data_IF_877387090860
#
_entry.id   IF_877387090860
#
_cell.length_a   1.000
_cell.length_b   1.000
_cell.length_c   1.000
_cell.angle_alpha   90.00
_cell.angle_beta   90.00
_cell.angle_gamma   90.00
#
_symmetry.space_group_name_H-M   'P 1'
#
loop_
_entity.id
_entity.type
_entity.pdbx_description
1 polymer ?
#
# COMPACT_ATOMS: atom_id res chain seq x y z
N UNK A 1 36.54 -32.29 -11.65
CA UNK A 1 35.81 -32.32 -10.66
C UNK A 1 35.41 -31.34 -9.75
N UNK A 2 34.48 -30.75 -10.60
CA UNK A 2 34.40 -28.88 -9.90
C UNK A 2 33.32 -29.14 -9.37
N UNK A 3 33.77 -27.90 -8.33
CA UNK A 3 32.44 -27.76 -7.02
C UNK A 3 30.64 -28.06 -7.37
N UNK A 4 30.80 -27.43 -8.56
CA UNK A 4 29.28 -27.30 -9.48
C UNK A 4 28.89 -29.20 -9.46
N UNK A 5 29.86 -29.57 -9.58
CA UNK A 5 29.66 -31.47 -9.80
C UNK A 5 28.87 -31.95 -8.49
N UNK A 6 29.41 -31.74 -7.50
CA UNK A 6 29.12 -32.10 -6.53
C UNK A 6 27.86 -31.43 -5.37
N UNK A 7 27.55 -30.15 -5.41
CA UNK A 7 26.76 -29.03 -4.68
C UNK A 7 25.81 -28.73 -6.00
N UNK A 8 24.34 -28.85 -5.97
CA UNK A 8 23.73 -28.13 -6.68
C UNK A 8 23.01 -27.07 -6.11
N UNK A 9 23.58 -26.16 -6.46
CA UNK A 9 23.45 -24.49 -5.65
C UNK A 9 21.61 -24.30 -6.34
N UNK A 10 20.76 -23.99 -5.66
CA UNK A 10 19.40 -23.94 -6.44
C UNK A 10 19.60 -22.09 -6.85
N UNK A 11 18.95 -22.13 -8.21
CA UNK A 11 18.70 -20.44 -8.94
C UNK A 11 18.14 -19.77 -8.06
N UNK A 12 18.59 -19.08 -7.26
CA UNK A 12 17.58 -17.85 -5.93
C UNK A 12 17.64 -16.71 -6.88
N UNK A 13 16.35 -16.52 -7.05
CA UNK A 13 15.86 -15.02 -7.94
C UNK A 13 16.14 -14.22 -6.72
N UNK A 14 17.21 -13.39 -7.40
CA UNK A 14 18.25 -12.10 -6.87
C UNK A 14 17.32 -10.94 -6.17
N UNK A 15 16.39 -11.05 -6.90
CA UNK A 15 15.04 -9.62 -6.65
C UNK A 15 14.12 -10.17 -6.19
N UNK A 16 13.57 -9.48 -4.78
CA UNK A 16 12.39 -9.86 -4.15
C UNK A 16 11.22 -9.19 -4.60
N UNK A 17 10.32 -9.47 -5.01
CA UNK A 17 8.90 -8.48 -5.69
C UNK A 17 8.00 -8.23 -4.37
N UNK A 18 8.13 -7.15 -4.00
CA UNK A 18 7.38 -6.68 -2.63
C UNK A 18 5.61 -7.24 -2.66
N UNK A 19 5.40 -6.12 -3.76
CA UNK A 19 4.60 -6.39 -4.18
C UNK A 19 3.67 -7.79 -4.56
N UNK A 20 4.28 -7.98 -6.09
CA UNK A 20 4.34 -9.34 -6.39
C UNK A 20 3.98 -10.81 -5.23
N UNK A 21 4.28 -11.03 -4.31
CA UNK A 21 4.85 -11.79 -3.24
C UNK A 21 3.27 -11.95 -2.37
N UNK A 22 2.92 -10.79 -1.99
CA UNK A 22 1.98 -10.07 -1.32
C UNK A 22 0.63 -9.93 -1.74
N UNK A 23 0.55 -10.10 -2.87
CA UNK A 23 -0.29 -10.06 -4.21
C UNK A 23 -1.27 -11.61 -4.16
N UNK A 24 -2.94 -11.18 -4.25
CA UNK A 24 -3.76 -12.58 -4.18
C UNK A 24 -3.28 -13.78 -5.59
N UNK A 25 -2.87 -13.17 -6.77
CA UNK A 25 -2.10 -13.82 -7.34
C UNK A 25 -1.01 -14.18 -7.47
N UNK A 26 -0.09 -14.00 -5.97
CA UNK A 26 1.13 -14.47 -6.13
C UNK A 26 1.83 -15.63 -6.14
N UNK A 27 2.93 -16.22 -6.70
CA UNK A 27 3.09 -17.82 -6.82
C UNK A 27 3.39 -18.51 -5.60
N UNK A 28 2.71 -19.15 -5.16
CA UNK A 28 2.75 -19.82 -3.93
C UNK A 28 4.04 -20.60 -4.09
N UNK A 29 4.42 -21.32 -5.25
CA UNK A 29 5.66 -22.54 -4.71
C UNK A 29 6.82 -21.28 -4.79
N UNK A 30 6.73 -20.19 -5.24
CA UNK A 30 8.00 -19.25 -5.10
C UNK A 30 7.89 -18.44 -3.95
N UNK A 31 7.08 -18.14 -3.32
CA UNK A 31 6.38 -17.92 -1.67
C UNK A 31 6.90 -18.95 -1.37
N UNK A 32 6.67 -20.42 -0.72
CA UNK A 32 7.48 -21.28 -0.31
C UNK A 32 8.83 -21.22 -0.72
N UNK A 33 9.51 -21.07 -1.29
CA UNK A 33 10.80 -21.05 -1.66
C UNK A 33 11.59 -20.00 -1.14
N UNK A 34 10.59 -19.05 -1.09
CA UNK A 34 11.13 -17.60 -0.31
C UNK A 34 11.51 -18.02 1.31
N UNK A 35 10.34 -18.71 1.55
CA UNK A 35 10.45 -18.91 2.77
C UNK A 35 11.19 -19.79 3.38
N UNK A 36 10.90 -21.06 3.17
CA UNK A 36 12.15 -22.21 3.27
C UNK A 36 14.04 -22.06 3.18
N UNK A 37 13.90 -20.94 2.00
CA UNK A 37 15.35 -20.28 1.42
C UNK A 37 15.78 -19.45 2.26
N UNK A 38 14.63 -18.70 3.36
CA UNK A 38 15.10 -18.09 4.55
C UNK A 38 16.28 -17.99 5.76
N UNK A 39 17.28 -17.29 5.51
CA UNK A 39 18.21 -17.95 6.31
C UNK A 39 17.88 -16.71 7.55
N UNK A 40 17.30 -17.20 8.98
CA UNK A 40 17.70 -16.51 9.96
C UNK A 40 18.75 -16.59 10.88
N UNK A 41 19.79 -15.16 10.66
CA UNK A 41 20.67 -15.06 11.50
C UNK A 41 20.39 -14.51 12.91
N UNK A 42 21.32 -14.35 13.65
CA UNK A 42 20.85 -14.00 15.43
C UNK A 42 20.46 -12.55 15.50
N UNK A 43 21.11 -11.57 14.51
CA UNK A 43 20.68 -10.18 14.09
C UNK A 43 19.09 -10.02 13.97
N UNK A 44 18.83 -11.06 12.50
CA UNK A 44 17.44 -11.12 12.10
C UNK A 44 16.60 -11.49 12.92
N UNK A 45 16.64 -12.67 14.19
CA UNK A 45 16.04 -13.09 15.18
C UNK A 45 15.64 -12.17 16.10
N UNK A 46 16.99 -11.19 16.54
CA UNK A 46 16.79 -9.73 17.41
C UNK A 46 16.13 -9.20 16.33
N UNK A 47 15.75 -8.44 15.86
CA UNK A 47 14.80 -7.41 14.76
C UNK A 47 13.47 -8.43 14.62
N UNK A 48 13.00 -9.44 14.38
CA UNK A 48 11.75 -10.30 14.34
C UNK A 48 11.09 -10.42 16.22
N UNK A 49 12.28 -10.48 16.70
CA UNK A 49 11.58 -10.24 18.37
C UNK A 49 11.37 -9.41 18.44
N UNK A 50 11.73 -7.96 18.70
CA UNK A 50 11.82 -6.45 18.96
C UNK A 50 10.01 -6.29 18.26
N UNK A 51 10.10 -6.58 16.97
CA UNK A 51 8.68 -6.31 16.14
C UNK A 51 7.47 -7.28 16.72
N UNK A 52 7.65 -8.55 16.93
CA UNK A 52 6.71 -9.28 17.51
C UNK A 52 6.68 -8.84 18.94
N UNK A 53 7.78 -8.72 20.10
CA UNK A 53 7.69 -8.30 21.46
C UNK A 53 6.74 -6.85 21.05
N UNK A 54 6.81 -5.74 20.50
CA UNK A 54 6.12 -4.56 20.61
C UNK A 54 4.78 -4.66 19.92
N UNK A 55 4.42 -5.53 18.67
CA UNK A 55 3.29 -5.60 18.50
C UNK A 55 2.18 -6.27 19.05
N UNK A 56 2.96 -7.67 20.13
CA UNK A 56 2.21 -8.35 21.16
C UNK A 56 1.76 -7.30 22.50
N UNK A 57 3.08 -6.47 22.96
CA UNK A 57 2.74 -5.93 23.92
C UNK A 57 2.05 -4.55 24.20
N UNK A 58 1.96 -3.57 22.95
CA UNK A 58 1.06 -2.16 22.73
C UNK A 58 0.40 -2.62 21.65
N UNK A 59 -0.88 -3.50 21.78
CA UNK A 59 -1.58 -4.03 20.43
C UNK A 59 -2.53 -2.17 20.12
N UNK A 60 -2.80 -1.55 21.01
CA UNK A 60 -3.95 -1.02 20.89
C UNK A 60 -2.77 0.49 20.71
N UNK A 61 -1.42 0.69 20.26
CA UNK A 61 -1.19 1.92 20.00
C UNK A 61 -0.26 1.24 18.89
N UNK A 62 -0.47 2.47 17.54
CA UNK A 62 0.23 2.28 15.78
C UNK A 62 1.69 3.00 16.63
N UNK A 63 2.43 2.23 15.79
CA UNK A 63 4.14 1.90 15.70
C UNK A 63 5.15 2.16 14.42
N UNK A 64 5.90 3.05 14.40
CA UNK A 64 6.50 2.68 13.35
C UNK A 64 8.02 2.20 13.56
N UNK A 65 8.61 0.99 12.71
CA UNK A 65 9.93 0.93 12.72
C UNK A 65 10.28 0.77 11.62
N UNK A 66 12.18 1.12 11.68
CA UNK A 66 13.35 1.41 10.58
C UNK A 66 13.76 0.02 10.87
N UNK A 67 13.86 -0.27 9.76
CA UNK A 67 15.43 -0.96 8.80
C UNK A 67 16.55 -0.79 8.19
N UNK A 68 17.79 -0.14 9.05
CA UNK A 68 18.73 -0.30 8.19
C UNK A 68 19.71 -0.83 7.76
N UNK A 69 20.35 -1.04 6.96
CA UNK A 69 21.33 -1.81 6.23
C UNK A 69 21.71 -1.42 4.73
N UNK A 70 23.09 -1.87 4.53
CA UNK A 70 23.80 -1.58 3.34
C UNK A 70 22.79 -1.99 2.10
N UNK A 71 23.06 -1.35 1.10
CA UNK A 71 22.35 -2.30 -0.64
C UNK A 71 22.85 -3.37 -0.77
N UNK A 72 21.35 -4.38 -0.74
CA UNK A 72 21.86 -6.09 -0.92
C UNK A 72 21.95 -6.31 0.30
N UNK A 73 21.53 -6.06 1.70
CA UNK A 73 21.61 -6.93 2.86
C UNK A 73 20.58 -7.51 2.87
N UNK A 74 19.40 -7.25 2.29
CA UNK A 74 18.17 -8.09 2.26
C UNK A 74 16.99 -7.33 2.88
N UNK A 75 17.30 -6.39 3.24
CA UNK A 75 15.93 -5.14 3.47
C UNK A 75 14.33 -5.85 2.99
N UNK A 76 14.35 -5.80 1.61
CA UNK A 76 13.17 -6.05 1.10
C UNK A 76 12.94 -7.59 1.04
N UNK A 77 13.51 -8.53 1.09
CA UNK A 77 13.40 -9.86 1.60
C UNK A 77 12.76 -9.84 3.13
N UNK A 78 13.38 -9.27 3.79
CA UNK A 78 12.91 -9.21 5.09
C UNK A 78 11.72 -8.40 5.06
N UNK A 79 11.27 -7.57 4.70
CA UNK A 79 10.31 -6.78 4.77
C UNK A 79 8.67 -7.80 3.66
N UNK A 80 9.06 -8.50 3.02
CA UNK A 80 8.43 -9.27 2.20
C UNK A 80 8.32 -10.86 3.08
N UNK A 81 9.28 -11.33 3.93
CA UNK A 81 8.77 -12.12 5.14
C UNK A 81 8.03 -11.87 5.85
N UNK A 82 8.24 -10.37 6.37
CA UNK A 82 7.17 -10.08 7.89
C UNK A 82 6.00 -10.04 6.97
N UNK A 83 5.73 -9.13 5.72
CA UNK A 83 4.43 -9.18 5.38
C UNK A 83 3.84 -10.62 5.18
N UNK A 84 4.64 -11.45 4.56
CA UNK A 84 4.18 -12.98 4.42
C UNK A 84 3.45 -13.48 5.71
N UNK A 85 4.42 -13.32 6.66
CA UNK A 85 3.74 -13.95 8.44
C UNK A 85 2.46 -13.22 8.99
N UNK A 86 2.54 -11.73 8.40
CA UNK A 86 1.49 -11.30 8.93
C UNK A 86 -0.02 -11.34 8.22
N UNK A 87 0.20 -11.28 6.98
CA UNK A 87 -0.83 -12.10 6.19
C UNK A 87 -1.46 -13.63 6.42
N UNK A 88 -0.59 -14.72 6.84
CA UNK A 88 -0.94 -15.75 6.72
C UNK A 88 -0.15 -16.34 7.65
N UNK A 89 -1.00 -17.06 8.60
CA UNK A 89 -0.83 -17.98 9.50
C UNK A 89 0.01 -19.20 9.52
N UNK A 90 -0.44 -19.70 7.72
CA UNK A 90 0.21 -20.81 7.31
C UNK A 90 2.00 -20.64 6.97
N UNK A 91 2.36 -19.34 6.70
CA UNK A 91 3.65 -19.01 6.28
C UNK A 91 4.59 -19.02 7.61
N UNK A 92 4.12 -19.26 8.76
CA UNK A 92 4.70 -19.58 10.17
C UNK A 92 5.50 -21.16 10.18
N UNK A 93 4.14 -21.89 9.66
CA UNK A 93 4.72 -22.99 9.14
C UNK A 93 5.94 -23.49 8.74
N UNK A 94 6.50 -22.73 7.69
CA UNK A 94 7.46 -23.16 6.79
C UNK A 94 8.48 -22.40 7.49
N UNK A 95 8.50 -21.51 8.25
CA UNK A 95 9.87 -20.96 9.24
C UNK A 95 9.81 -21.45 10.82
N UNK A 96 8.72 -22.16 11.32
CA UNK A 96 8.67 -22.45 12.53
C UNK A 96 10.25 -23.21 13.62
N UNK A 97 10.65 -23.96 12.26
CA UNK A 97 11.72 -25.06 12.94
C UNK A 97 13.54 -23.87 12.79
N UNK A 98 13.42 -23.22 12.35
CA UNK A 98 14.51 -21.94 12.60
C UNK A 98 14.60 -21.29 13.86
N UNK A 99 12.98 -20.54 14.36
CA UNK A 99 13.61 -19.68 15.25
C UNK A 99 12.24 -20.02 16.40
N UNK A 100 12.67 -19.63 17.73
CA UNK A 100 11.83 -19.79 18.38
C UNK A 100 11.08 -17.91 18.66
N UNK A 101 11.41 -17.41 18.33
CA UNK A 101 10.61 -16.06 18.06
C UNK A 101 9.58 -15.96 16.79
N UNK A 102 9.47 -16.97 15.87
CA UNK A 102 8.87 -17.59 14.47
C UNK A 102 7.73 -18.04 15.69
N UNK A 103 7.73 -18.58 16.44
CA UNK A 103 6.67 -19.51 17.26
C UNK A 103 6.08 -18.77 18.23
N UNK A 104 6.47 -17.47 18.55
CA UNK A 104 6.00 -16.62 19.42
C UNK A 104 5.45 -15.77 18.75
N UNK A 105 5.60 -15.63 17.66
CA UNK A 105 5.25 -14.17 16.44
C UNK A 105 4.02 -15.27 16.37
N UNK A 106 3.59 -16.36 15.85
CA UNK A 106 2.48 -16.95 15.18
C UNK A 106 1.44 -16.80 16.49
N UNK A 107 1.71 -16.98 17.56
CA UNK A 107 0.72 -16.97 18.59
C UNK A 107 -0.14 -15.73 18.77
N UNK A 108 0.65 -14.51 18.29
CA UNK A 108 -0.46 -13.04 17.85
C UNK A 108 -0.58 -13.08 16.61
N UNK A 109 -0.17 -13.60 15.50
CA UNK A 109 -1.10 -13.75 14.03
C UNK A 109 -2.28 -14.45 14.12
N UNK A 110 -2.02 -15.90 14.44
CA UNK A 110 -3.03 -16.66 15.19
C UNK A 110 -4.76 -16.40 15.21
N UNK A 111 -5.50 -16.57 14.29
CA UNK A 111 -6.76 -15.78 14.04
C UNK A 111 -7.48 -14.84 13.96
N UNK A 112 -6.10 -14.03 13.76
CA UNK A 112 -5.97 -12.65 13.24
C UNK A 112 -5.84 -12.34 12.21
N UNK A 113 -6.51 -11.61 11.19
CA UNK A 113 -7.08 -10.62 9.96
C UNK A 113 -6.38 -9.65 10.12
N UNK A 114 -5.00 -9.41 9.57
CA UNK A 114 -4.24 -8.69 8.85
C UNK A 114 -3.95 -7.92 7.91
N UNK A 115 -4.31 -6.61 7.30
CA UNK A 115 -4.54 -5.93 6.83
C UNK A 115 -2.89 -5.60 6.16
N UNK A 116 -2.54 -5.90 5.43
CA UNK A 116 -0.88 -5.44 4.39
C UNK A 116 -0.50 -4.82 3.43
N UNK A 117 -0.16 -3.61 3.57
CA UNK A 117 0.24 -2.64 2.25
C UNK A 117 1.11 -2.88 2.14
N UNK A 118 2.03 -3.77 0.78
CA UNK A 118 3.20 -2.95 0.37
C UNK A 118 3.37 -1.92 -0.39
N UNK A 119 4.10 -1.13 -0.03
CA UNK A 119 4.75 0.09 -1.10
C UNK A 119 6.09 -0.37 -1.57
N UNK A 120 6.60 -0.12 -2.89
CA UNK A 120 8.16 0.23 -2.91
C UNK A 120 7.54 2.09 -3.81
N UNK A 121 9.12 2.70 -2.70
CA UNK A 121 8.42 3.67 -2.65
C UNK A 121 9.04 4.46 -4.25
N UNK A 122 10.46 4.16 -4.16
CA UNK A 122 10.96 4.45 -6.09
C UNK A 122 9.99 4.24 -6.92
N UNK A 123 8.73 3.22 -7.11
CA UNK A 123 8.33 2.86 -8.29
C UNK A 123 7.00 4.33 -8.36
N UNK A 124 6.82 5.03 -7.37
CA UNK A 124 5.89 6.44 -7.63
C UNK A 124 7.12 7.80 -7.98
N UNK A 125 7.92 7.73 -7.80
CA UNK A 125 9.18 8.55 -8.07
C UNK A 125 9.02 9.47 -6.94
N UNK A 126 9.91 11.14 -7.75
CA UNK A 126 9.18 12.29 -6.72
C UNK A 126 8.16 12.96 -6.48
N UNK A 127 7.43 12.56 -7.82
CA UNK A 127 6.28 13.31 -8.19
C UNK A 127 4.76 12.44 -7.45
N UNK A 128 5.21 11.42 -7.06
CA UNK A 128 3.79 10.57 -5.65
C UNK A 128 3.83 11.10 -4.54
N UNK A 129 2.91 10.94 -3.94
CA UNK A 129 3.03 11.38 -2.17
C UNK A 129 3.55 9.89 -1.84
N UNK A 130 3.22 9.49 -0.55
CA UNK A 130 2.77 7.77 0.13
C UNK A 130 1.72 7.69 0.20
N UNK A 131 1.14 8.85 0.59
CA UNK A 131 -0.72 8.87 1.28
C UNK A 131 -1.16 8.43 -0.22
N UNK A 132 -0.51 9.01 -1.77
CA UNK A 132 -1.39 8.37 -2.97
C UNK A 132 -1.05 7.29 -3.17
N UNK A 133 -0.16 7.06 -2.77
CA UNK A 133 0.74 5.26 -3.19
C UNK A 133 0.23 4.17 -2.43
N UNK A 134 -0.04 4.62 -0.94
CA UNK A 134 -0.70 3.82 -0.24
C UNK A 134 -2.06 3.81 -0.37
N UNK A 135 -2.91 4.63 -0.54
CA UNK A 135 -4.78 4.90 -1.10
C UNK A 135 -4.81 3.77 -2.59
N UNK A 136 -3.91 3.48 -3.23
CA UNK A 136 -3.77 3.45 -4.22
C UNK A 136 -3.60 1.43 -4.09
N UNK A 137 -2.24 1.40 -3.50
CA UNK A 137 -2.21 -0.23 -3.25
C UNK A 137 -3.39 -0.55 -2.17
N UNK A 138 -3.88 -0.06 -0.94
CA UNK A 138 -5.05 -0.22 -0.71
C UNK A 138 -6.31 -0.48 -1.42
N UNK A 139 -6.78 0.00 -2.21
CA UNK A 139 -7.81 0.42 -3.16
C UNK A 139 -7.59 -1.06 -4.74
N UNK A 140 -6.41 -1.32 -4.75
CA UNK A 140 -5.80 -2.71 -5.65
C UNK A 140 -5.79 -3.94 -4.90
N UNK A 141 -5.71 -4.16 -3.56
CA UNK A 141 -5.90 -5.36 -2.77
C UNK A 141 -7.21 -5.42 -2.50
N UNK A 142 -7.85 -4.28 -1.54
CA UNK A 142 -9.70 -4.47 -1.56
C UNK A 142 -10.55 -4.50 -2.60
N UNK A 143 -10.39 -4.29 -4.11
CA UNK A 143 -10.85 -3.57 -4.41
C UNK A 143 -12.21 -2.10 -4.22
N UNK A 144 -12.41 -1.78 -2.88
CA UNK A 144 -13.08 -1.18 -2.32
C UNK A 144 -11.97 0.53 -2.80
N UNK A 145 -12.94 1.58 -3.15
CA UNK A 145 -12.52 2.67 -3.69
C UNK A 145 -11.78 3.62 -2.22
N UNK A 146 -10.84 3.80 -1.38
CA UNK A 146 -10.98 5.06 -0.41
C UNK A 146 -10.37 6.14 -1.21
N UNK A 147 -9.87 6.00 -2.61
CA UNK A 147 -9.60 7.61 -3.16
C UNK A 147 -10.96 7.81 -3.57
N UNK A 148 -10.84 9.10 -4.32
CA UNK A 148 -11.51 9.96 -4.76
C UNK A 148 -12.20 9.82 -6.50
N UNK A 149 -11.63 8.30 -6.60
CA UNK A 149 -11.78 8.29 -8.15
C UNK A 149 -13.37 7.62 -8.83
N UNK A 150 -13.61 6.69 -7.56
CA UNK A 150 -15.08 5.94 -7.69
C UNK A 150 -16.21 6.93 -6.96
N UNK A 151 -15.42 7.68 -6.13
CA UNK A 151 -16.39 8.64 -5.02
C UNK A 151 -16.71 10.26 -5.95
N UNK A 152 -15.78 10.27 -6.46
CA UNK A 152 -15.53 11.09 -7.44
C UNK A 152 -16.89 11.14 -8.67
N UNK A 153 -16.72 10.20 -9.15
CA UNK A 153 -17.73 10.07 -9.98
C UNK A 153 -19.06 10.07 -9.62
N UNK A 154 -19.38 9.71 -8.24
CA UNK A 154 -20.83 9.52 -8.25
C UNK A 154 -21.10 11.13 -7.25
N UNK A 155 -20.07 11.73 -6.83
CA UNK A 155 -20.33 13.34 -6.67
C UNK A 155 -20.90 14.00 -7.43
N UNK A 156 -19.88 13.77 -8.69
CA UNK A 156 -19.66 14.62 -9.94
C UNK A 156 -21.29 14.35 -10.23
N UNK A 157 -22.15 12.98 -10.58
CA UNK A 157 -23.13 12.87 -10.45
C UNK A 157 -24.24 13.13 -10.33
N UNK A 158 -24.15 13.23 -8.05
CA UNK A 158 -24.66 14.08 -7.33
C UNK A 158 -24.36 15.37 -7.81
N UNK A 159 -23.57 16.14 -7.68
CA UNK A 159 -23.62 18.14 -7.71
C UNK A 159 -23.82 18.31 -9.27
N UNK A 160 -23.29 17.41 -10.17
CA UNK A 160 -23.08 18.12 -11.64
C UNK A 160 -24.25 17.83 -11.80
N UNK A 161 -24.00 16.12 -12.43
CA UNK A 161 -24.99 15.78 -13.58
C UNK A 161 -26.50 16.15 -13.12
N UNK A 162 -26.56 15.84 -11.94
CA UNK A 162 -27.94 15.79 -11.31
C UNK A 162 -28.75 17.60 -11.18
N UNK A 163 -27.84 18.56 -11.54
CA UNK A 163 -28.31 19.77 -11.33
C UNK A 163 -28.05 19.53 -13.32
N UNK A 164 -29.58 20.31 -13.51
CA UNK A 164 -30.12 20.36 -15.06
C UNK A 164 -29.00 21.73 -15.25
N UNK A 165 -28.77 23.03 -15.47
CA UNK A 165 -27.73 23.84 -15.80
C UNK A 165 -26.41 23.60 -15.88
N UNK A 166 -25.58 22.86 -14.64
CA UNK A 166 -24.18 22.17 -15.11
C UNK A 166 -24.36 20.75 -15.86
N UNK A 167 -25.62 19.81 -16.14
CA UNK A 167 -25.41 18.48 -17.30
C UNK A 167 -25.35 19.29 -18.54
N UNK A 168 -26.00 20.52 -18.82
CA UNK A 168 -26.05 20.92 -20.33
C UNK A 168 -24.58 21.45 -20.31
N UNK A 169 -24.12 22.18 -19.26
CA UNK A 169 -22.96 22.91 -19.86
C UNK A 169 -21.27 21.36 -19.46
N UNK A 170 -21.70 20.24 -18.79
CA UNK A 170 -20.79 19.56 -19.06
C UNK A 170 -21.23 18.73 -20.54
N UNK A 171 -22.72 19.12 -21.03
CA UNK A 171 -22.57 17.55 -22.39
C UNK A 171 -21.92 18.58 -23.46
N UNK A 172 -21.92 20.37 -23.42
CA UNK A 172 -21.54 21.21 -24.71
C UNK A 172 -20.02 21.07 -24.34
N UNK A 173 -19.31 20.73 -23.17
CA UNK A 173 -17.72 20.51 -23.00
C UNK A 173 -17.31 19.30 -23.52
N UNK A 174 -18.16 18.14 -23.47
CA UNK A 174 -17.83 16.89 -23.95
C UNK A 174 -17.49 16.85 -25.30
N UNK A 175 -18.94 16.98 -25.96
CA UNK A 175 -18.59 17.55 -27.04
C UNK A 175 -17.52 18.34 -27.73
N UNK A 176 -17.32 19.48 -27.42
CA UNK A 176 -16.60 20.24 -28.25
C UNK A 176 -15.37 19.29 -27.87
N UNK A 177 -15.39 19.44 -26.81
CA UNK A 177 -13.44 18.54 -26.38
C UNK A 177 -13.49 17.22 -27.32
N UNK A 178 -14.01 16.43 -27.63
CA UNK A 178 -14.48 14.90 -28.16
C UNK A 178 -15.21 14.94 -29.78
N UNK A 179 -14.95 16.49 -30.24
CA UNK A 179 -15.43 16.49 -31.61
C UNK A 179 -16.62 15.81 -31.91
N UNK A 180 -17.35 15.72 -31.16
CA UNK A 180 -18.89 15.06 -30.92
C UNK A 180 -18.88 13.97 -30.83
N UNK A 181 -17.97 12.84 -30.54
CA UNK A 181 -17.73 11.82 -30.10
C UNK A 181 -18.60 11.53 -29.42
N UNK A 182 -18.50 12.40 -28.40
CA UNK A 182 -19.55 11.81 -26.78
C UNK A 182 -20.51 12.90 -27.03
N UNK A 183 -21.95 12.99 -26.63
CA UNK A 183 -22.62 13.86 -26.13
C UNK A 183 -23.10 14.03 -24.82
N UNK A 184 -23.02 12.93 -23.90
CA UNK A 184 -23.54 13.19 -22.62
C UNK A 184 -22.48 12.64 -21.58
N UNK A 185 -22.96 13.01 -19.95
CA UNK A 185 -22.29 11.97 -19.55
C UNK A 185 -22.51 10.58 -19.39
N UNK A 186 -23.74 10.46 -19.94
CA UNK A 186 -24.44 9.00 -19.70
C UNK A 186 -23.59 7.84 -20.93
N UNK A 187 -23.85 8.75 -21.84
CA UNK A 187 -23.47 8.33 -23.31
C UNK A 187 -21.47 8.38 -23.56
N UNK A 188 -20.84 9.33 -22.53
CA UNK A 188 -19.26 9.23 -21.54
C UNK A 188 -19.31 7.70 -21.44
N UNK A 189 -20.26 7.05 -20.47
CA UNK A 189 -20.23 6.41 -19.18
C UNK A 189 -20.28 5.04 -19.82
N UNK A 190 -21.40 5.17 -20.91
CA UNK A 190 -21.68 3.41 -21.70
C UNK A 190 -19.97 2.70 -22.52
N UNK A 191 -19.58 4.17 -22.90
CA UNK A 191 -18.83 3.87 -24.55
C UNK A 191 -17.27 4.10 -23.65
N UNK A 192 -17.23 4.86 -22.40
CA UNK A 192 -15.64 4.41 -21.86
C UNK A 192 -15.57 4.07 -20.75
N UNK A 193 -15.78 2.99 -21.16
CA UNK A 193 -15.56 1.69 -19.04
C UNK A 193 -14.38 1.94 -18.85
N UNK A 194 -13.51 2.70 -18.79
CA UNK A 194 -12.02 3.04 -18.21
C UNK A 194 -12.51 4.25 -17.30
N UNK A 195 -12.65 4.18 -15.94
CA UNK A 195 -13.09 4.56 -14.82
C UNK A 195 -11.79 6.06 -14.18
N UNK A 196 -10.46 5.60 -15.06
CA UNK A 196 -9.87 6.71 -15.01
C UNK A 196 -10.13 7.74 -16.45
N UNK A 197 -10.41 7.63 -16.96
CA UNK A 197 -10.75 8.91 -18.20
C UNK A 197 -11.94 9.14 -18.28
N UNK A 198 -12.85 8.60 -17.42
CA UNK A 198 -13.98 9.52 -17.05
C UNK A 198 -14.03 10.50 -16.16
N UNK A 199 -13.28 10.31 -15.42
CA UNK A 199 -12.69 10.89 -13.69
C UNK A 199 -12.21 12.14 -14.27
N UNK A 200 -11.06 11.80 -15.46
CA UNK A 200 -9.82 12.79 -16.20
C UNK A 200 -11.08 14.15 -16.63
N UNK A 201 -12.11 13.58 -17.22
CA UNK A 201 -12.65 14.17 -17.96
C UNK A 201 -13.40 15.05 -17.16
N UNK A 202 -14.25 14.64 -16.06
CA UNK A 202 -14.68 15.42 -15.28
C UNK A 202 -13.97 16.26 -14.63
N UNK A 203 -12.65 16.09 -13.89
CA UNK A 203 -11.57 16.75 -13.46
C UNK A 203 -11.26 18.24 -14.28
N UNK A 204 -10.90 17.76 -15.62
CA UNK A 204 -10.77 18.66 -16.78
C UNK A 204 -12.08 20.02 -17.08
N UNK A 205 -13.16 19.09 -17.36
CA UNK A 205 -14.53 19.99 -16.87
C UNK A 205 -14.65 20.86 -15.71
N UNK A 206 -14.57 20.40 -14.40
CA UNK A 206 -14.75 21.15 -13.40
C UNK A 206 -13.20 22.57 -13.29
N UNK A 207 -11.83 22.33 -13.81
CA UNK A 207 -11.27 23.55 -14.08
C UNK A 207 -11.36 23.80 -15.09
N UNK A 208 -11.99 23.94 -16.36
CA UNK A 208 -12.44 24.79 -17.15
C UNK A 208 -13.39 25.93 -16.69
N UNK A 209 -14.58 25.38 -16.08
CA UNK A 209 -15.52 26.12 -15.43
C UNK A 209 -15.09 26.82 -14.56
N UNK A 210 -14.11 26.19 -13.86
CA UNK A 210 -13.40 27.18 -12.32
C UNK A 210 -14.80 26.94 -11.36
N UNK A 211 -15.19 25.26 -11.47
CA UNK A 211 -16.06 25.37 -10.29
C UNK A 211 -15.78 25.17 -9.15
N UNK A 212 -15.28 26.21 -8.07
CA UNK A 212 -14.93 26.00 -6.65
C UNK A 212 -15.55 25.48 -5.72
N UNK A 213 -16.77 25.37 -5.88
CA UNK A 213 -17.81 24.74 -4.43
C UNK A 213 -17.97 23.35 -4.88
N UNK A 214 -17.25 22.46 -5.85
CA UNK A 214 -16.90 21.42 -6.19
C UNK A 214 -15.56 20.85 -5.78
N UNK A 215 -15.28 20.49 -4.67
CA UNK A 215 -13.69 19.94 -4.27
C UNK A 215 -14.20 18.85 -3.19
N UNK A 216 -14.94 17.56 -4.40
CA UNK A 216 -14.63 16.12 -4.13
C UNK A 216 -13.34 15.37 -3.48
N UNK A 217 -12.13 16.25 -3.17
CA UNK A 217 -10.84 15.75 -2.53
C UNK A 217 -11.40 15.66 -1.28
N UNK A 218 -11.51 14.36 -0.70
CA UNK A 218 -11.73 13.63 0.74
C UNK A 218 -10.45 14.21 1.41
N UNK A 219 -10.34 15.19 1.87
CA UNK A 219 -9.22 15.72 3.17
C UNK A 219 -8.71 14.01 3.46
N UNK A 220 -7.21 13.89 3.61
CA UNK A 220 -6.04 13.13 4.29
C UNK A 220 -7.41 12.57 5.33
N UNK A 221 -8.01 12.93 6.56
CA UNK A 221 -9.03 12.44 7.63
C UNK A 221 -9.94 11.56 7.12
N UNK A 222 -10.45 12.01 5.89
CA UNK A 222 -11.95 10.96 5.94
C UNK A 222 -11.40 9.90 4.96
N UNK A 223 -10.17 9.94 4.21
CA UNK A 223 -9.73 8.68 3.27
C UNK A 223 -9.16 7.80 4.24
N UNK A 224 -8.12 8.25 5.68
CA UNK A 224 -8.03 7.08 6.91
C UNK A 224 -9.02 6.93 7.44
N UNK A 225 -10.43 7.63 8.00
CA UNK A 225 -11.50 7.56 8.40
C UNK A 225 -12.13 6.38 7.39
N UNK A 226 -12.36 6.41 6.51
CA UNK A 226 -12.81 5.61 5.18
C UNK A 226 -12.02 4.18 5.42
N UNK A 227 -10.99 4.04 5.41
CA UNK A 227 -10.05 2.56 5.22
C UNK A 227 -10.35 2.31 6.92
N UNK A 228 -10.24 2.69 8.07
CA UNK A 228 -10.51 2.12 9.20
C UNK A 228 -11.70 1.63 9.28
N UNK A 229 -13.34 2.61 8.75
CA UNK A 229 -14.24 1.90 8.74
C UNK A 229 -14.64 0.67 7.72
N UNK A 230 -13.71 0.67 6.84
CA UNK A 230 -13.96 -0.92 5.81
C UNK A 230 -13.25 -1.93 7.01
N UNK A 231 -11.91 -1.49 7.59
CA UNK A 231 -11.11 -2.05 8.09
C UNK A 231 -12.02 -3.50 8.75
N UNK A 232 -12.89 -2.26 10.01
CA UNK A 232 -14.03 -2.88 11.05
C UNK A 232 -14.52 -3.11 10.60
N UNK A 233 -15.29 -3.08 9.55
CA UNK A 233 -16.56 -3.81 9.04
C UNK A 233 -15.68 -5.61 8.35
N UNK A 234 -14.87 -5.26 7.99
CA UNK A 234 -14.33 -6.89 6.95
C UNK A 234 -13.45 -7.01 8.24
N UNK A 235 -13.84 -6.93 9.47
CA UNK A 235 -13.17 -7.73 11.12
C UNK A 235 -11.38 -7.81 10.48
N UNK A 236 -10.87 -6.63 10.51
CA UNK A 236 -9.59 -6.67 10.50
C UNK A 236 -8.99 -6.49 11.72
N UNK A 237 -8.05 -7.17 12.00
CA UNK A 237 -7.39 -7.00 14.16
C UNK A 237 -6.27 -5.96 13.52
N UNK A 238 -5.86 -5.61 12.83
CA UNK A 238 -4.79 -4.85 12.39
C UNK A 238 -4.61 -4.60 11.01
N UNK A 239 -3.71 -3.31 10.48
CA UNK A 239 -2.96 -2.58 9.41
C UNK A 239 -1.44 -2.62 9.41
N UNK A 240 -0.92 -3.53 8.74
CA UNK A 240 0.38 -2.94 8.88
C UNK A 240 0.90 -2.63 7.14
N UNK A 241 2.02 -1.40 6.84
CA UNK A 241 2.40 -0.86 6.24
C UNK A 241 3.91 -1.23 5.93
N UNK A 242 3.86 -1.72 4.85
CA UNK A 242 5.73 -2.41 4.47
C UNK A 242 6.01 -1.31 3.32
N UNK A 243 7.07 0.05 3.50
CA UNK A 243 7.84 0.55 2.61
C UNK A 243 9.35 0.14 2.78
N UNK A 244 9.51 -0.25 1.32
CA UNK A 244 10.51 -0.43 0.85
C UNK A 244 11.07 1.04 0.12
N UNK A 245 12.92 0.98 0.27
CA UNK A 245 13.05 2.37 0.01
C UNK A 245 12.68 3.86 0.06
N UNK A 246 12.16 3.71 1.40
CA UNK A 246 11.99 4.85 2.20
C UNK A 246 12.83 6.13 2.64
N UNK A 247 13.99 5.82 2.65
CA UNK A 247 15.25 6.77 2.47
C UNK A 247 15.29 7.46 1.43
N UNK A 248 15.79 6.59 0.58
CA UNK A 248 15.47 7.59 -0.60
C UNK A 248 14.83 7.84 -1.29
N UNK A 249 13.46 7.44 -1.30
CA UNK A 249 12.26 8.41 -1.53
C UNK A 249 11.88 9.64 -0.90
N UNK A 250 12.17 9.66 0.53
CA UNK A 250 11.95 10.90 0.77
C UNK A 250 13.60 11.44 1.03
N UNK A 251 14.44 11.71 0.57
CA UNK A 251 15.26 12.21 -0.46
C UNK A 251 15.19 13.04 -1.39
N UNK A 252 14.27 12.35 -2.60
CA UNK A 252 14.00 12.91 -3.59
C UNK A 252 12.84 13.68 -3.72
N UNK A 253 11.74 13.65 -2.64
CA UNK A 253 10.51 14.38 -2.15
C UNK A 253 11.18 16.20 -2.04
N UNK A 254 12.12 15.73 -0.99
CA UNK A 254 13.01 17.40 -0.41
C UNK A 254 12.09 17.52 0.25
N UNK A 255 11.40 19.11 0.22
CA UNK A 255 10.43 19.90 0.85
C UNK A 255 9.01 19.02 0.91
N UNK A 256 8.40 18.11 0.31
CA UNK A 256 7.54 17.40 0.15
C UNK A 256 7.53 15.85 0.85
N UNK A 257 8.40 15.61 1.69
CA UNK A 257 8.66 14.43 2.20
C UNK A 257 8.23 15.24 3.63
N UNK A 258 7.61 16.41 4.34
CA UNK A 258 6.76 16.57 5.38
C UNK A 258 5.54 16.15 5.04
N UNK A 259 5.11 16.52 3.99
CA UNK A 259 3.50 15.93 3.81
C UNK A 259 3.68 14.45 4.07
N UNK A 260 4.45 13.60 3.23
CA UNK A 260 4.39 12.22 3.84
C UNK A 260 4.74 12.14 5.06
N UNK A 261 5.49 12.36 5.76
CA UNK A 261 5.61 12.00 7.16
C UNK A 261 4.32 12.40 8.17
N UNK A 262 4.12 13.51 8.00
CA UNK A 262 2.65 13.88 8.25
C UNK A 262 1.69 12.53 7.87
N UNK A 263 1.42 12.64 6.89
CA UNK A 263 0.46 11.13 6.65
C UNK A 263 0.53 9.86 7.59
N UNK A 264 2.14 9.71 7.31
CA UNK A 264 2.66 8.43 8.05
C UNK A 264 1.98 8.69 9.64
N UNK A 265 2.48 9.57 10.21
CA UNK A 265 2.23 9.76 11.66
C UNK A 265 0.78 9.66 11.73
N UNK A 266 -0.34 10.72 10.61
CA UNK A 266 -1.79 11.00 11.09
C UNK A 266 -2.21 9.10 10.88
N UNK A 267 -1.61 8.80 10.02
CA UNK A 267 -2.16 6.74 9.70
C UNK A 267 -1.41 5.68 11.05
N UNK A 268 -0.54 6.12 11.76
CA UNK A 268 -0.50 5.59 12.96
C UNK A 268 -0.92 5.69 14.58
N UNK A 269 -1.50 7.36 14.40
CA UNK A 269 -1.86 8.24 15.41
C UNK A 269 -3.60 8.30 15.12
N UNK A 270 -4.08 7.60 14.50
CA UNK A 270 -5.71 7.63 13.73
C UNK A 270 -6.28 7.26 14.92
N UNK A 271 -7.22 7.99 15.73
CA UNK A 271 -8.42 6.95 16.69
C UNK A 271 -9.38 5.81 16.18
N UNK A 272 -8.84 4.57 16.05
CA UNK A 272 -9.67 3.37 15.99
C UNK A 272 -9.03 2.27 16.57
N UNK A 273 -10.23 1.43 16.80
CA UNK A 273 -9.52 0.01 17.61
C UNK A 273 -8.68 -0.74 16.47
N UNK A 274 -8.55 -0.41 15.54
CA UNK A 274 -7.64 -1.48 14.99
C UNK A 274 -6.10 -0.75 14.42
N UNK A 275 -4.95 -1.61 15.52
CA UNK A 275 -3.75 -0.46 15.10
C UNK A 275 -2.92 -0.58 14.11
N UNK A 276 -2.74 0.75 13.70
CA UNK A 276 -1.40 0.98 12.73
C UNK A 276 0.29 0.56 13.00
N UNK A 277 0.62 -0.27 12.01
CA UNK A 277 2.17 -0.31 12.11
C UNK A 277 3.08 -0.27 11.10
N UNK A 278 4.12 0.28 10.73
CA UNK A 278 4.92 0.82 9.66
C UNK A 278 6.30 0.74 9.64
N UNK A 279 6.59 -0.60 8.90
CA UNK A 279 7.87 -0.92 8.74
C UNK A 279 8.75 -0.09 7.48
N UNK A 280 9.69 0.97 7.54
CA UNK A 280 9.98 1.53 6.06
C UNK A 280 11.58 1.20 6.27
N UNK A 281 12.21 0.64 5.15
CA UNK A 281 13.35 0.59 4.81
C UNK A 281 14.33 1.66 4.28
N UNK A 282 15.87 1.52 5.08
CA UNK A 282 16.78 2.49 5.09
C UNK A 282 17.80 2.12 4.91
N UNK A 283 18.36 3.02 3.75
CA UNK A 283 20.20 2.80 3.44
C UNK A 283 21.07 3.14 4.95
N UNK A 284 21.49 2.30 5.39
CA UNK A 284 22.39 3.27 6.29
C UNK A 284 23.83 3.81 5.25
N UNK A 285 24.27 4.81 5.95
CA UNK A 285 25.55 5.20 5.48
C UNK A 285 26.65 4.69 6.07
N UNK A 286 27.81 4.96 5.10
CA UNK A 286 29.20 3.67 5.58
C UNK A 286 29.80 4.98 5.91
N UNK A 287 29.32 5.60 7.13
CA UNK A 287 29.57 6.56 7.63
C UNK A 287 29.26 6.31 9.25
N UNK A 288 28.81 6.04 9.66
CA UNK A 288 28.53 4.89 11.23
C UNK A 288 28.97 4.67 11.63
#
# INVERSE_FOLDING_TARGET
MKIRDIVEVPDIEKIVKLKENLSENANQEKIEELLKGYVITSNVEDNLEKFFYSVVTTPDKGKGFQITGLPGSGKSHFLSVIGLLMQDEQAFELLQLKSDTILKGREFVKNKKIFVVPLVAEEGGANISLEDMFFKAAEDITGFPFTDESDYIRQFEEAIINNSSYNEKFSDFISIKTNNQYRSWYDLRENLRNKRSLTKMAKEFIGNEKLTFFNPDRGRTERIEYLFNYLEEEEFDGVLVLIDELSEYLNDRGNDARNDALFLKQLLEYKSNIPAWIIGSFLSSLKD
#
